data_IF_269446353767
#
_entry.id   IF_269446353767
#
_cell.length_a   1.000
_cell.length_b   1.000
_cell.length_c   1.000
_cell.angle_alpha   90.00
_cell.angle_beta   90.00
_cell.angle_gamma   90.00
#
_symmetry.space_group_name_H-M   'P 1'
#
loop_
_entity.id
_entity.type
_entity.pdbx_description
1 polymer ?
#
# COMPACT_ATOMS: atom_id res chain seq x y z
N UNK A 1 15.30 -19.20 -13.57
CA UNK A 1 14.36 -19.48 -11.90
C UNK A 1 12.96 -19.53 -12.66
N UNK A 2 12.27 -20.85 -13.19
CA UNK A 2 11.43 -21.41 -13.78
C UNK A 2 10.22 -20.73 -13.32
N UNK A 3 9.03 -20.30 -13.80
CA UNK A 3 7.78 -20.41 -13.96
C UNK A 3 7.22 -21.07 -13.42
N UNK A 4 7.67 -22.29 -12.98
CA UNK A 4 6.96 -23.79 -12.49
C UNK A 4 6.93 -23.63 -11.01
N UNK A 5 8.25 -23.21 -10.28
CA UNK A 5 8.30 -22.68 -9.15
C UNK A 5 7.10 -21.67 -8.36
N UNK A 6 7.43 -20.93 -8.92
CA UNK A 6 6.11 -19.68 -8.76
C UNK A 6 4.58 -20.55 -8.29
N UNK A 7 4.19 -21.07 -9.69
CA UNK A 7 3.54 -21.65 -9.61
C UNK A 7 3.16 -22.46 -8.24
N UNK A 8 3.89 -23.41 -7.89
CA UNK A 8 3.84 -24.24 -7.04
C UNK A 8 3.64 -23.41 -5.52
N UNK A 9 4.37 -22.86 -5.46
CA UNK A 9 4.02 -21.97 -4.17
C UNK A 9 3.28 -21.05 -3.98
N UNK A 10 2.58 -20.63 -4.96
CA UNK A 10 0.99 -20.28 -5.18
C UNK A 10 0.16 -20.98 -4.85
N UNK A 11 0.32 -22.15 -5.10
CA UNK A 11 -0.75 -23.00 -5.01
C UNK A 11 -0.76 -23.90 -3.43
N UNK A 12 0.57 -23.93 -2.57
CA UNK A 12 0.94 -24.16 -0.98
C UNK A 12 0.55 -22.75 -0.51
N UNK A 13 0.51 -21.47 -0.53
CA UNK A 13 0.18 -20.51 0.09
C UNK A 13 -1.38 -20.44 -0.08
N UNK A 14 -2.25 -20.66 -1.09
CA UNK A 14 -3.47 -20.63 -1.15
C UNK A 14 -3.89 -21.50 0.06
N UNK A 15 -3.57 -23.41 -0.45
CA UNK A 15 -4.09 -24.34 0.72
C UNK A 15 -3.48 -24.01 2.05
N UNK A 16 -2.71 -23.25 2.83
CA UNK A 16 -2.68 -22.77 3.82
C UNK A 16 -3.98 -22.07 4.51
N UNK A 17 -4.17 -21.18 3.22
CA UNK A 17 -5.26 -19.94 3.70
C UNK A 17 -6.32 -20.86 3.09
N UNK A 18 -6.89 -21.89 2.63
CA UNK A 18 -8.38 -22.58 2.58
C UNK A 18 -8.30 -23.00 3.85
N UNK A 19 -7.14 -23.96 4.55
CA UNK A 19 -7.28 -24.51 6.00
C UNK A 19 -7.46 -23.34 6.69
N UNK A 20 -7.01 -21.41 6.53
CA UNK A 20 -7.40 -20.76 7.38
C UNK A 20 -8.75 -20.49 7.88
N UNK A 21 -9.36 -20.68 6.38
CA UNK A 21 -10.79 -20.16 6.40
C UNK A 21 -11.63 -21.33 6.55
N UNK A 22 -11.49 -22.77 6.87
CA UNK A 22 -12.30 -23.63 7.03
C UNK A 22 -11.85 -24.17 8.54
N UNK A 23 -12.34 -23.39 9.19
CA UNK A 23 -11.97 -23.31 10.94
C UNK A 23 -12.82 -23.90 11.63
N UNK A 24 -14.04 -25.28 10.90
CA UNK A 24 -14.86 -25.53 11.68
C UNK A 24 -14.11 -26.37 12.78
N UNK A 25 -13.20 -27.05 13.21
CA UNK A 25 -12.61 -27.12 14.33
C UNK A 25 -12.09 -26.24 14.80
N UNK A 26 -12.20 -25.03 14.96
CA UNK A 26 -11.16 -23.71 15.48
C UNK A 26 -12.35 -22.57 15.50
N UNK A 27 -13.39 -22.91 16.32
CA UNK A 27 -14.68 -22.05 16.70
C UNK A 27 -15.49 -21.51 15.68
N UNK A 28 -15.02 -22.05 14.25
CA UNK A 28 -16.41 -21.59 13.01
C UNK A 28 -16.61 -19.97 12.70
N UNK A 29 -15.54 -19.31 13.39
CA UNK A 29 -15.59 -18.07 12.76
C UNK A 29 -15.12 -17.40 11.59
N UNK A 30 -15.02 -18.04 10.35
CA UNK A 30 -14.51 -17.20 8.87
C UNK A 30 -15.49 -18.15 8.52
N UNK A 31 -15.63 -19.68 9.48
CA UNK A 31 -16.76 -20.20 8.23
C UNK A 31 -18.29 -19.33 8.54
N UNK A 32 -18.54 -18.96 9.86
CA UNK A 32 -19.53 -17.99 9.57
C UNK A 32 -19.84 -16.45 9.13
N UNK A 33 -18.93 -15.80 8.96
CA UNK A 33 -18.33 -14.61 8.28
C UNK A 33 -18.54 -15.07 7.01
N UNK A 34 -17.98 -16.02 6.25
CA UNK A 34 -18.47 -16.04 4.85
C UNK A 34 -19.32 -16.78 4.07
N UNK A 35 -20.13 -17.76 5.55
CA UNK A 35 -22.05 -17.98 4.70
C UNK A 35 -22.56 -16.42 4.93
N UNK A 36 -22.18 -15.56 5.94
CA UNK A 36 -22.93 -13.85 5.87
C UNK A 36 -22.21 -13.14 5.00
N UNK A 37 -20.88 -13.34 4.43
CA UNK A 37 -20.80 -12.46 3.45
C UNK A 37 -21.65 -12.73 1.97
N UNK A 38 -21.82 -14.63 1.92
CA UNK A 38 -22.86 -14.51 0.62
C UNK A 38 -24.28 -14.04 0.90
N UNK A 39 -25.03 -14.27 2.03
CA UNK A 39 -25.97 -14.09 2.54
C UNK A 39 -26.40 -12.39 2.50
N UNK A 40 -25.27 -11.59 2.33
CA UNK A 40 -25.28 -10.30 2.67
C UNK A 40 -24.88 -9.64 0.86
N UNK A 41 -24.59 -10.76 -0.19
CA UNK A 41 -24.60 -10.55 -1.57
C UNK A 41 -23.28 -9.63 -2.16
N UNK A 42 -22.21 -9.90 -0.75
CA UNK A 42 -20.85 -9.19 -0.54
C UNK A 42 -19.47 -9.93 -1.41
N UNK A 43 -18.53 -9.21 -2.11
CA UNK A 43 -17.73 -10.00 -2.21
C UNK A 43 -17.07 -10.02 -1.74
N UNK A 44 -16.74 -9.94 0.04
CA UNK A 44 -15.38 -9.09 0.59
C UNK A 44 -15.50 -9.91 2.08
N UNK A 45 -14.38 -10.61 2.57
CA UNK A 45 -14.58 -11.06 3.56
C UNK A 45 -13.47 -10.32 4.23
N UNK A 46 -13.67 -9.67 5.75
CA UNK A 46 -12.81 -8.75 6.39
C UNK A 46 -11.90 -10.27 7.53
N UNK A 47 -11.10 -9.93 7.49
CA UNK A 47 -10.11 -11.28 8.27
C UNK A 47 -8.86 -9.99 9.32
N UNK A 48 -9.10 -10.45 10.46
CA UNK A 48 -8.43 -9.63 11.61
C UNK A 48 -7.01 -10.90 12.01
N UNK A 49 -5.92 -9.43 11.65
CA UNK A 49 -4.75 -10.17 11.38
C UNK A 49 -4.07 -10.75 12.67
N UNK A 50 -5.00 -10.56 13.72
CA UNK A 50 -4.15 -11.34 15.15
C UNK A 50 -4.76 -12.67 15.13
N UNK A 51 -6.06 -12.81 14.26
CA UNK A 51 -6.23 -14.38 14.31
C UNK A 51 -5.86 -15.03 13.25
N UNK A 52 -5.18 -14.52 12.50
CA UNK A 52 -4.18 -15.23 11.28
C UNK A 52 -3.02 -15.41 11.79
N UNK A 53 -2.15 -14.46 12.83
CA UNK A 53 -0.97 -14.09 13.57
C UNK A 53 -1.33 -15.69 15.01
N UNK A 54 -2.38 -15.69 15.21
CA UNK A 54 -2.34 -16.88 15.82
C UNK A 54 -2.28 -18.16 14.93
N UNK A 55 -3.16 -18.60 14.46
CA UNK A 55 -3.14 -19.84 13.74
C UNK A 55 -2.13 -20.07 12.65
N UNK A 56 -1.53 -19.12 12.12
CA UNK A 56 -0.65 -19.02 10.82
C UNK A 56 0.83 -18.05 11.03
N UNK A 57 1.51 -18.02 11.99
CA UNK A 57 2.23 -17.15 12.72
C UNK A 57 3.71 -16.46 11.64
N UNK A 58 3.75 -17.84 10.43
CA UNK A 58 4.14 -17.58 9.37
C UNK A 58 3.68 -16.89 8.06
N UNK A 59 2.66 -17.36 8.04
CA UNK A 59 1.47 -16.07 6.99
C UNK A 59 1.43 -15.18 7.45
N UNK A 60 0.91 -14.60 8.69
CA UNK A 60 0.86 -13.51 9.48
C UNK A 60 1.98 -12.33 9.03
N UNK A 61 3.18 -13.38 9.39
CA UNK A 61 4.83 -12.02 9.02
C UNK A 61 5.12 -12.05 7.88
N UNK A 62 4.51 -13.03 6.65
CA UNK A 62 4.45 -13.00 5.50
C UNK A 62 4.09 -11.66 4.44
N UNK A 63 2.88 -11.79 5.06
CA UNK A 63 2.02 -10.46 5.03
C UNK A 63 2.16 -9.39 5.06
N UNK A 64 2.68 -8.85 6.28
CA UNK A 64 3.29 -7.61 6.54
C UNK A 64 5.03 -7.70 5.57
N UNK A 65 5.25 -8.54 5.11
CA UNK A 65 6.90 -8.63 4.55
C UNK A 65 6.51 -8.38 3.07
N UNK A 66 5.44 -9.30 1.79
CA UNK A 66 5.38 -10.01 0.83
C UNK A 66 4.01 -9.90 0.87
N UNK A 67 3.14 -8.68 0.85
CA UNK A 67 1.55 -8.92 0.75
C UNK A 67 1.09 -9.41 -0.48
N UNK A 68 1.77 -9.07 -1.74
CA UNK A 68 1.56 -9.22 -2.88
C UNK A 68 0.90 -10.83 -3.33
N UNK A 69 2.08 -11.75 -2.91
CA UNK A 69 1.82 -13.21 -2.95
C UNK A 69 0.61 -13.87 -1.65
N UNK A 70 0.98 -13.06 -0.83
CA UNK A 70 0.09 -13.82 0.33
C UNK A 70 -1.37 -13.45 -0.21
N UNK A 71 -1.85 -11.87 -0.59
CA UNK A 71 -3.09 -11.68 -0.74
C UNK A 71 -3.70 -11.82 -1.63
N UNK A 72 -3.19 -12.48 -3.19
CA UNK A 72 -3.38 -12.99 -4.32
C UNK A 72 -3.77 -14.72 -3.65
N UNK A 73 -2.75 -15.41 -3.12
CA UNK A 73 -3.48 -16.82 -2.65
C UNK A 73 -4.94 -16.41 -1.79
N UNK A 74 -4.60 -16.08 -0.77
CA UNK A 74 -5.61 -15.99 0.14
C UNK A 74 -7.12 -15.71 -0.66
N UNK A 75 -6.41 -14.34 -1.75
CA UNK A 75 -8.33 -14.36 -2.66
C UNK A 75 -8.68 -15.43 -3.54
N UNK A 76 -7.55 -16.36 -3.92
CA UNK A 76 -7.91 -17.11 -4.73
C UNK A 76 -8.80 -18.69 -3.74
N UNK A 77 -8.17 -18.76 -2.06
CA UNK A 77 -8.93 -19.84 -1.09
C UNK A 77 -9.96 -18.93 -0.86
N UNK A 78 -10.20 -17.75 -1.17
CA UNK A 78 -11.61 -17.55 -0.81
C UNK A 78 -12.73 -17.46 -1.36
N UNK A 79 -12.09 -17.73 -2.93
CA UNK A 79 -13.16 -17.74 -3.92
C UNK A 79 -13.26 -19.04 -4.26
N UNK A 80 -12.11 -20.37 -3.74
CA UNK A 80 -12.63 -21.77 -4.06
C UNK A 80 -13.46 -22.25 -2.22
N UNK A 81 -13.39 -21.80 -1.53
CA UNK A 81 -13.56 -21.90 -0.38
C UNK A 81 -15.43 -21.40 -0.07
N UNK A 82 -15.76 -20.01 -1.56
CA UNK A 82 -17.14 -19.92 -1.31
C UNK A 82 -17.77 -20.95 -2.71
N UNK A 83 -16.52 -21.25 -3.58
CA UNK A 83 -17.33 -22.32 -4.62
C UNK A 83 -17.75 -23.71 -4.27
N UNK A 84 -17.05 -24.19 -2.90
CA UNK A 84 -17.40 -25.24 -1.91
C UNK A 84 -18.83 -24.84 -1.03
N UNK A 85 -18.92 -23.63 -0.52
CA UNK A 85 -20.26 -23.23 -0.11
C UNK A 85 -21.49 -23.21 -1.23
N UNK A 86 -21.04 -22.57 -1.78
CA UNK A 86 -22.48 -21.97 -3.18
C UNK A 86 -21.60 -21.75 -4.58
N UNK A 87 -21.55 -22.79 -5.28
CA UNK A 87 -21.07 -22.82 -6.66
C UNK A 87 -21.73 -21.71 -7.78
N UNK A 88 -23.08 -21.29 -7.60
CA UNK A 88 -23.61 -20.46 -8.54
C UNK A 88 -23.39 -19.06 -7.73
N UNK A 89 -23.50 -18.90 -6.79
CA UNK A 89 -22.81 -17.41 -6.00
C UNK A 89 -21.20 -16.96 -6.32
N UNK A 90 -20.94 -17.97 -6.66
CA UNK A 90 -19.23 -17.84 -6.95
C UNK A 90 -19.25 -17.93 -8.29
N UNK A 91 -19.84 -18.60 -9.56
CA UNK A 91 -20.35 -18.09 -10.89
C UNK A 91 -20.63 -16.29 -11.56
N UNK A 92 -21.58 -16.13 -10.30
CA UNK A 92 -21.78 -14.98 -11.40
C UNK A 92 -21.07 -13.90 -10.42
N UNK A 93 -19.80 -13.72 -9.15
CA UNK A 93 -18.98 -13.03 -8.38
C UNK A 93 -17.66 -13.41 -9.24
N UNK A 94 -16.79 -12.43 -10.40
CA UNK A 94 -15.98 -12.96 -10.83
C UNK A 94 -14.51 -12.99 -9.79
N UNK A 95 -14.39 -11.85 -9.06
CA UNK A 95 -13.73 -11.83 -7.86
C UNK A 95 -14.28 -11.56 -6.75
N UNK A 96 -13.51 -11.95 -5.70
CA UNK A 96 -13.35 -11.57 -4.30
C UNK A 96 -12.32 -11.34 -3.86
N UNK A 97 -12.49 -10.24 -2.53
CA UNK A 97 -11.33 -9.89 -2.02
C UNK A 97 -11.40 -10.14 -0.39
N UNK A 98 -10.13 -9.85 -0.08
CA UNK A 98 -9.96 -10.02 1.18
C UNK A 98 -9.54 -8.78 1.48
N UNK A 99 -9.62 -8.56 2.43
CA UNK A 99 -9.55 -7.09 3.88
C UNK A 99 -9.04 -7.38 4.97
N UNK A 100 -8.01 -6.68 5.57
CA UNK A 100 -7.52 -7.14 6.90
C UNK A 100 -7.80 -5.98 7.92
N UNK A 101 -8.22 -6.55 9.14
CA UNK A 101 -8.18 -5.79 10.05
C UNK A 101 -7.53 -6.06 11.51
N UNK A 102 -6.89 -5.17 12.70
CA UNK A 102 -6.55 -5.48 13.37
C UNK A 102 -5.09 -5.05 13.64
N UNK A 103 -4.41 -5.00 14.68
CA UNK A 103 -2.65 -4.35 14.99
C UNK A 103 -2.24 -4.95 13.87
N UNK A 104 -1.51 -4.17 13.61
CA UNK A 104 -0.54 -4.53 11.84
C UNK A 104 0.96 -4.50 12.73
N UNK A 105 1.34 -4.21 14.18
CA UNK A 105 2.16 -4.07 14.50
C UNK A 105 2.40 -2.42 14.79
N UNK A 106 3.98 -2.50 14.34
CA UNK A 106 4.85 -1.18 14.14
C UNK A 106 4.96 -1.00 12.43
N UNK A 107 4.10 -2.24 11.64
CA UNK A 107 4.23 -2.04 10.28
C UNK A 107 2.59 -1.55 9.81
N UNK A 108 2.62 0.04 9.84
CA UNK A 108 1.13 0.72 9.67
C UNK A 108 0.92 0.03 8.02
N UNK A 109 -0.37 0.25 7.75
CA UNK A 109 -1.33 -0.10 6.71
C UNK A 109 -1.57 1.28 6.40
N UNK A 110 -0.19 1.62 5.04
CA UNK A 110 -0.89 3.03 4.16
C UNK A 110 -1.30 2.90 3.11
N UNK A 111 -1.52 3.49 1.89
CA UNK A 111 -2.40 4.05 1.22
C UNK A 111 -2.84 3.23 0.17
N UNK A 112 -2.88 1.64 0.51
CA UNK A 112 -3.73 0.80 -0.45
C UNK A 112 -4.98 0.72 -0.55
N UNK A 113 -4.99 1.58 0.76
CA UNK A 113 -7.30 1.65 1.15
C UNK A 113 -7.48 2.61 -0.20
N UNK A 114 -7.08 3.91 -0.33
CA UNK A 114 -6.86 4.71 -1.42
C UNK A 114 -7.31 4.44 -2.89
N UNK A 115 -6.31 3.37 -3.13
CA UNK A 115 -6.33 2.70 -4.32
C UNK A 115 -7.31 1.53 -4.55
N UNK A 116 -7.72 0.99 -3.45
CA UNK A 116 -8.80 -0.05 -3.11
C UNK A 116 -10.04 -0.34 -3.55
N UNK A 117 -10.69 -1.03 -4.19
CA UNK A 117 -12.18 -1.47 -5.18
C UNK A 117 -12.97 -0.67 -4.55
N UNK A 118 -13.16 -1.22 -3.35
CA UNK A 118 -14.13 -0.76 -2.30
C UNK A 118 -13.78 0.00 -0.85
N UNK A 119 -13.96 1.56 -0.90
CA UNK A 119 -13.69 1.75 0.64
C UNK A 119 -14.42 1.16 1.54
N UNK A 120 -14.23 0.55 3.17
CA UNK A 120 -14.72 0.15 4.02
C UNK A 120 -15.68 0.71 4.47
N UNK A 121 -15.95 2.34 4.17
CA UNK A 121 -17.01 3.14 3.74
C UNK A 121 -16.56 4.66 3.17
N UNK A 122 -17.51 5.10 2.89
CA UNK A 122 -17.71 6.44 2.48
C UNK A 122 -17.67 6.51 0.67
N UNK A 123 -17.30 7.26 -0.03
CA UNK A 123 -16.96 7.51 -1.72
C UNK A 123 -15.43 8.51 -1.64
N UNK A 124 -14.86 7.72 -2.83
CA UNK A 124 -13.39 8.90 -3.24
C UNK A 124 -14.09 9.43 -4.19
N UNK A 125 -13.72 11.09 -4.20
CA UNK A 125 -13.68 11.48 -5.19
C UNK A 125 -12.12 12.51 -5.90
N UNK A 126 -12.24 12.00 -7.36
CA UNK A 126 -11.58 12.45 -8.26
C UNK A 126 -12.15 13.65 -8.98
N UNK A 127 -11.31 14.80 -8.84
CA UNK A 127 -11.38 16.67 -9.66
C UNK A 127 -12.90 16.56 -9.35
N UNK A 128 -13.90 15.91 -8.53
CA UNK A 128 -14.79 16.40 -8.58
C UNK A 128 -16.33 15.33 -8.14
N UNK A 129 -15.42 14.28 -9.13
CA UNK A 129 -16.30 13.31 -9.68
C UNK A 129 -16.24 11.82 -8.99
N UNK A 130 -17.07 10.73 -8.71
CA UNK A 130 -17.36 9.77 -8.19
C UNK A 130 -15.93 8.76 -8.69
N UNK A 131 -15.05 8.22 -7.97
CA UNK A 131 -13.58 7.87 -9.04
C UNK A 131 -14.31 6.22 -9.66
N UNK A 132 -13.84 6.58 -10.78
CA UNK A 132 -14.31 5.57 -11.90
C UNK A 132 -12.83 4.77 -11.54
N UNK A 133 -12.95 3.54 -11.01
CA UNK A 133 -11.41 2.30 -10.56
C UNK A 133 -10.92 2.02 -12.43
N UNK A 134 -11.73 1.86 -13.10
CA UNK A 134 -11.05 1.24 -14.28
C UNK A 134 -10.05 2.36 -14.94
N UNK A 135 -10.96 3.71 -14.87
CA UNK A 135 -10.04 4.86 -15.32
C UNK A 135 -9.23 5.37 -13.79
N UNK A 136 -8.90 5.08 -12.89
CA UNK A 136 -8.28 5.64 -11.83
C UNK A 136 -7.45 4.96 -11.99
N UNK A 137 -7.04 3.81 -12.34
CA UNK A 137 -6.05 2.38 -12.17
C UNK A 137 -5.28 2.94 -13.35
N UNK A 138 -5.67 3.57 -14.62
CA UNK A 138 -5.39 3.80 -15.82
C UNK A 138 -3.91 4.96 -15.58
N UNK A 139 -4.62 5.67 -14.66
CA UNK A 139 -4.23 7.24 -14.33
C UNK A 139 -3.42 7.22 -13.12
N UNK A 140 -3.44 6.13 -12.00
CA UNK A 140 -2.78 6.57 -11.24
C UNK A 140 -1.58 5.41 -10.84
N UNK A 141 -0.43 5.65 -10.71
CA UNK A 141 0.72 4.58 -10.31
C UNK A 141 0.44 4.55 -8.67
N UNK A 142 0.90 3.02 -8.37
CA UNK A 142 1.08 2.70 -7.15
C UNK A 142 2.88 2.05 -6.96
N UNK A 143 3.38 2.56 -6.67
CA UNK A 143 4.92 2.04 -6.45
C UNK A 143 5.13 1.19 -5.78
N UNK A 144 4.71 -0.16 -5.70
CA UNK A 144 5.18 -1.53 -5.50
C UNK A 144 6.35 -1.87 -5.53
N UNK A 145 6.92 -3.00 -5.38
CA UNK A 145 8.74 -3.18 -5.21
C UNK A 145 8.80 -3.89 -6.77
N UNK A 146 7.64 -4.69 -7.39
CA UNK A 146 7.47 -5.01 -8.77
C UNK A 146 6.16 -4.83 -9.77
N UNK A 147 6.69 -3.49 -10.02
CA UNK A 147 5.44 -3.67 -11.78
C UNK A 147 5.92 -3.61 -13.24
N UNK A 148 5.35 -3.55 -14.20
CA UNK A 148 5.43 -3.79 -15.70
C UNK A 148 4.78 -2.63 -16.15
N UNK A 149 5.87 -1.93 -17.19
CA UNK A 149 5.59 -0.54 -17.69
C UNK A 149 4.83 -0.87 -18.56
N UNK A 150 4.00 1.29 -18.86
CA UNK A 150 3.75 1.22 -20.01
C UNK A 150 4.18 2.70 -20.08
N UNK A 151 4.07 3.05 -21.94
CA UNK A 151 4.69 4.32 -22.40
C UNK A 151 4.10 5.47 -22.61
N UNK A 152 4.86 6.59 -22.17
CA UNK A 152 4.66 8.28 -22.29
C UNK A 152 5.13 9.09 -21.34
N UNK A 153 6.83 8.51 -20.91
CA UNK A 153 7.83 9.85 -21.19
C UNK A 153 9.03 9.62 -21.81
N UNK A 154 9.85 10.44 -22.26
CA UNK A 154 11.36 9.67 -22.82
C UNK A 154 12.31 9.27 -22.09
N UNK A 155 12.81 8.13 -21.74
CA UNK A 155 13.67 7.22 -21.45
C UNK A 155 14.68 8.29 -21.03
N UNK A 156 15.38 8.66 -21.59
CA UNK A 156 16.15 9.98 -21.06
C UNK A 156 16.06 11.27 -19.90
N UNK A 157 14.52 11.60 -20.19
CA UNK A 157 14.32 12.92 -19.07
C UNK A 157 13.92 11.74 -17.97
N UNK A 158 13.45 10.67 -17.68
CA UNK A 158 13.24 9.77 -16.46
C UNK A 158 14.70 9.50 -15.75
N UNK A 159 15.27 9.03 -16.90
CA UNK A 159 17.23 8.73 -16.07
C UNK A 159 17.47 10.12 -15.74
N UNK A 160 16.97 11.11 -16.60
CA UNK A 160 17.46 12.54 -16.20
C UNK A 160 16.71 12.76 -14.55
N UNK A 161 15.97 13.22 -14.12
CA UNK A 161 14.80 13.11 -12.99
C UNK A 161 15.39 12.42 -12.23
N UNK A 162 15.50 11.21 -12.35
CA UNK A 162 15.96 10.25 -11.41
C UNK A 162 17.82 10.05 -10.87
N UNK A 163 18.29 11.18 -11.69
CA UNK A 163 20.19 10.76 -11.65
C UNK A 163 20.40 10.16 -11.32
N UNK A 164 20.35 9.25 -12.58
CA UNK A 164 20.70 7.58 -12.82
C UNK A 164 21.52 7.15 -14.59
N UNK A 165 21.92 8.87 -14.32
CA UNK A 165 22.83 8.92 -16.12
C UNK A 165 24.20 7.99 -15.60
N UNK A 166 24.35 7.93 -14.35
CA UNK A 166 26.14 7.43 -14.23
C UNK A 166 25.95 5.83 -14.50
N UNK A 167 25.01 5.35 -13.71
CA UNK A 167 24.23 3.94 -13.75
C UNK A 167 23.68 3.15 -14.59
N UNK A 168 23.30 4.17 -16.23
CA UNK A 168 22.10 3.83 -17.12
C UNK A 168 22.94 2.65 -17.76
N UNK A 169 23.98 1.63 -17.69
CA UNK A 169 24.22 0.47 -18.65
C UNK A 169 24.46 -0.38 -17.39
N UNK A 170 24.34 0.17 -16.27
CA UNK A 170 24.21 -0.90 -14.93
C UNK A 170 23.32 -1.99 -14.89
N UNK A 171 23.27 -3.45 -15.05
CA UNK A 171 22.09 -4.21 -14.83
C UNK A 171 22.04 -4.00 -13.42
N UNK A 172 20.63 -3.87 -13.62
CA UNK A 172 19.64 -3.81 -11.63
C UNK A 172 19.97 -4.78 -10.87
N UNK A 173 20.39 -5.73 -11.02
CA UNK A 173 20.69 -6.65 -10.37
C UNK A 173 22.01 -6.31 -9.60
N UNK A 174 23.24 -5.06 -9.86
CA UNK A 174 24.06 -4.69 -9.67
C UNK A 174 24.20 -2.79 -9.00
N UNK A 175 22.90 -2.67 -9.14
CA UNK A 175 22.40 -1.46 -8.35
C UNK A 175 22.20 -1.56 -6.67
N UNK A 176 22.50 -0.28 -6.18
CA UNK A 176 22.60 0.14 -5.01
C UNK A 176 21.04 -0.08 -4.49
N UNK A 177 20.59 -0.31 -3.64
CA UNK A 177 19.04 -0.50 -2.69
C UNK A 177 18.63 0.74 -2.90
N UNK A 178 18.92 2.43 -3.12
CA UNK A 178 18.89 3.54 -3.39
C UNK A 178 18.12 3.61 -4.79
N UNK A 179 19.52 2.76 -5.61
CA UNK A 179 18.98 2.96 -7.29
C UNK A 179 18.12 2.23 -7.80
N UNK A 180 18.13 1.01 -6.64
CA UNK A 180 16.94 0.06 -7.57
C UNK A 180 15.72 0.52 -6.78
N UNK A 181 15.31 1.68 -5.90
CA UNK A 181 14.17 2.44 -5.49
C UNK A 181 13.97 3.55 -6.34
N UNK A 182 14.42 4.22 -7.24
CA UNK A 182 14.64 5.17 -7.99
C UNK A 182 14.12 4.39 -9.61
N UNK A 183 14.92 3.35 -9.43
CA UNK A 183 14.73 2.46 -10.77
C UNK A 183 13.22 2.36 -11.18
N UNK A 184 12.66 1.60 -9.72
CA UNK A 184 11.32 1.52 -9.76
C UNK A 184 10.35 2.49 -9.61
N UNK A 185 10.98 4.13 -9.28
CA UNK A 185 10.09 5.13 -9.50
C UNK A 185 10.34 5.55 -10.86
N UNK A 186 10.97 5.19 -11.73
CA UNK A 186 11.45 5.49 -12.88
C UNK A 186 10.39 4.84 -13.91
N UNK A 187 10.91 3.43 -13.93
CA UNK A 187 9.49 2.25 -14.49
C UNK A 187 8.06 2.59 -14.02
N UNK A 188 7.28 3.44 -13.45
CA UNK A 188 6.36 4.00 -13.19
C UNK A 188 5.80 5.50 -13.69
N UNK A 189 6.66 5.82 -13.58
CA UNK A 189 7.29 7.63 -14.41
C UNK A 189 7.06 7.02 -16.06
N UNK A 190 7.10 6.33 -16.38
CA UNK A 190 7.36 6.39 -18.14
C UNK A 190 5.81 6.32 -18.39
N UNK A 191 4.82 5.87 -17.31
CA UNK A 191 3.58 5.86 -17.67
C UNK A 191 2.57 7.55 -17.61
N UNK A 192 3.71 8.25 -17.20
CA UNK A 192 2.80 9.85 -16.90
C UNK A 192 2.19 9.85 -15.99
N UNK A 193 1.93 9.25 -14.47
CA UNK A 193 0.82 8.68 -13.99
C UNK A 193 0.21 10.59 -13.25
N UNK A 194 -0.85 11.25 -13.40
CA UNK A 194 -1.52 12.05 -12.43
C UNK A 194 -1.02 12.06 -11.69
N UNK A 195 -1.76 11.04 -10.65
CA UNK A 195 -1.66 10.66 -9.61
C UNK A 195 -0.62 9.56 -8.75
N UNK A 196 0.47 9.95 -8.06
CA UNK A 196 1.34 8.44 -7.37
C UNK A 196 1.07 8.36 -5.86
N UNK A 197 1.28 7.59 -5.65
CA UNK A 197 0.92 6.88 -4.55
C UNK A 197 2.49 6.21 -4.18
N UNK A 198 2.67 6.38 -3.08
CA UNK A 198 4.20 5.59 -2.99
C UNK A 198 3.85 5.26 -1.12
N UNK A 199 4.39 4.08 -0.91
CA UNK A 199 4.86 3.55 0.25
C UNK A 199 6.28 3.37 1.10
N UNK A 200 6.15 4.39 2.07
CA UNK A 200 7.66 4.41 2.70
C UNK A 200 8.84 4.37 1.73
N UNK A 201 8.44 5.79 0.83
CA UNK A 201 9.94 5.61 0.41
C UNK A 201 11.04 5.58 0.77
N UNK A 202 11.23 6.28 1.74
CA UNK A 202 12.33 6.68 2.60
C UNK A 202 13.13 5.51 2.76
N UNK A 203 12.01 4.35 3.08
CA UNK A 203 12.70 3.11 4.14
C UNK A 203 13.96 2.72 3.49
N UNK A 204 14.82 2.09 4.36
CA UNK A 204 16.17 1.36 4.32
C UNK A 204 17.23 2.61 3.24
N UNK A 205 16.97 3.77 3.13
CA UNK A 205 17.82 4.61 2.43
C UNK A 205 18.31 5.25 3.30
N UNK A 206 20.01 5.94 3.34
CA UNK A 206 20.65 6.38 3.89
C UNK A 206 20.14 7.78 3.85
N UNK A 207 20.30 8.90 4.64
CA UNK A 207 20.21 10.21 5.02
C UNK A 207 20.65 11.18 3.39
N UNK A 208 21.33 10.63 2.87
CA UNK A 208 21.57 11.35 1.90
C UNK A 208 20.55 10.96 0.74
N UNK A 209 20.29 10.03 0.54
CA UNK A 209 19.66 9.02 -0.53
C UNK A 209 18.01 9.51 -0.18
N UNK A 210 17.81 9.56 1.53
CA UNK A 210 16.63 9.79 1.40
C UNK A 210 16.35 11.54 0.92
N UNK A 211 17.11 12.53 1.48
CA UNK A 211 16.81 13.45 0.85
C UNK A 211 16.87 13.90 -0.71
N UNK A 212 17.42 12.61 -1.61
CA UNK A 212 17.54 13.36 -2.78
C UNK A 212 16.42 12.33 -3.70
N UNK A 213 15.55 11.52 -2.91
CA UNK A 213 14.50 10.52 -3.10
C UNK A 213 13.19 11.95 -2.03
N UNK A 214 13.04 12.66 -1.56
CA UNK A 214 12.22 13.52 -0.92
C UNK A 214 12.30 15.06 -2.13
N UNK A 215 13.25 15.32 -2.14
CA UNK A 215 13.29 16.05 -3.50
C UNK A 215 13.03 15.86 -4.80
N UNK A 216 13.12 14.87 -5.26
CA UNK A 216 12.57 14.35 -6.53
C UNK A 216 10.92 14.05 -6.73
N UNK A 217 10.68 13.70 -5.50
CA UNK A 217 8.96 13.82 -5.26
C UNK A 217 8.51 15.24 -5.13
N UNK A 218 9.09 15.93 -4.31
CA UNK A 218 8.60 17.01 -4.79
C UNK A 218 8.80 17.95 -5.68
N UNK A 219 10.02 18.15 -6.55
CA UNK A 219 10.15 17.98 -7.73
C UNK A 219 8.86 17.51 -8.93
N UNK A 220 8.63 16.25 -8.86
CA UNK A 220 7.43 15.53 -9.44
C UNK A 220 6.08 16.29 -9.57
N UNK A 221 6.16 16.56 -7.67
CA UNK A 221 4.48 17.33 -7.51
C UNK A 221 4.35 19.12 -8.13
N UNK A 222 5.27 19.58 -8.10
CA UNK A 222 5.82 20.82 -9.04
C UNK A 222 5.39 20.71 -10.48
N UNK A 223 5.89 19.28 -10.71
CA UNK A 223 5.20 19.43 -12.23
C UNK A 223 3.78 19.17 -12.89
N UNK A 224 3.22 19.62 -11.76
CA UNK A 224 2.01 19.10 -11.95
C UNK A 224 1.48 17.65 -11.26
N UNK A 225 2.08 16.60 -10.84
CA UNK A 225 1.29 15.91 -10.47
C UNK A 225 0.97 15.54 -8.98
N UNK A 226 0.20 14.72 -8.72
CA UNK A 226 -0.20 14.56 -7.40
C UNK A 226 0.26 13.70 -6.37
N UNK A 227 1.29 13.86 -5.87
CA UNK A 227 2.10 13.07 -5.16
C UNK A 227 1.43 12.54 -3.41
N UNK A 228 1.18 11.13 -3.14
CA UNK A 228 0.60 10.93 -1.73
C UNK A 228 1.70 9.91 -1.42
N UNK A 229 2.23 10.03 -0.30
CA UNK A 229 3.50 9.18 0.49
C UNK A 229 3.03 9.03 2.16
N UNK A 230 3.18 7.79 2.16
CA UNK A 230 3.35 7.41 3.34
C UNK A 230 4.72 7.39 3.95
N UNK A 231 5.19 7.85 5.33
CA UNK A 231 6.12 7.88 5.91
C UNK A 231 5.75 7.63 7.50
N UNK A 232 6.57 6.37 7.84
CA UNK A 232 6.88 5.94 9.43
C UNK A 232 7.56 7.20 10.28
N UNK A 233 8.46 7.58 9.83
CA UNK A 233 9.58 8.55 10.87
C UNK A 233 9.71 9.58 10.34
N UNK A 234 9.02 10.67 10.16
CA UNK A 234 9.60 12.28 8.71
C UNK A 234 10.49 12.59 9.55
N UNK A 235 11.43 13.44 8.92
CA UNK A 235 12.72 13.95 8.74
C UNK A 235 12.43 15.25 8.76
N UNK A 236 12.69 16.05 9.96
CA UNK A 236 12.48 17.76 10.15
C UNK A 236 12.65 18.42 8.62
N UNK A 237 13.52 17.64 7.79
CA UNK A 237 13.80 18.13 6.37
C UNK A 237 12.99 17.65 5.38
N UNK A 238 12.68 16.47 5.79
CA UNK A 238 11.42 16.13 5.37
C UNK A 238 9.99 17.03 4.86
N UNK A 239 9.38 16.91 6.21
CA UNK A 239 8.13 17.69 6.42
C UNK A 239 8.66 19.55 6.14
N UNK A 240 9.22 20.08 5.73
CA UNK A 240 9.83 21.27 4.95
C UNK A 240 9.24 21.14 3.49
N UNK A 241 9.31 19.77 2.99
CA UNK A 241 8.68 19.90 1.17
C UNK A 241 7.29 19.30 1.37
N UNK A 242 6.99 18.99 2.42
CA UNK A 242 5.48 18.41 2.53
C UNK A 242 4.52 19.44 2.37
N UNK A 243 3.59 19.87 1.27
CA UNK A 243 3.02 20.74 1.22
C UNK A 243 1.65 20.61 2.19
N UNK A 244 0.93 19.61 2.50
CA UNK A 244 0.15 18.94 3.12
C UNK A 244 0.09 17.55 4.21
N UNK A 245 0.01 17.92 5.41
CA UNK A 245 -0.05 16.25 6.11
C UNK A 245 -1.21 16.22 6.56
N UNK A 246 -1.33 14.65 6.62
CA UNK A 246 -2.10 13.78 7.14
C UNK A 246 -1.92 13.08 7.95
N UNK A 247 -1.92 13.69 9.56
CA UNK A 247 -1.42 12.80 10.89
C UNK A 247 -2.54 11.81 11.13
N UNK A 248 -2.42 10.18 11.25
CA UNK A 248 -3.23 9.55 11.25
C UNK A 248 -2.80 8.46 13.21
N UNK A 249 -3.25 8.62 13.68
CA UNK A 249 -3.53 8.37 15.56
C UNK A 249 -4.51 6.66 15.69
N UNK A 250 -4.67 5.58 15.90
CA UNK A 250 -4.99 4.85 16.13
C UNK A 250 -6.34 4.98 15.02
N UNK A 251 -5.55 4.78 13.71
CA UNK A 251 -6.97 4.98 12.88
C UNK A 251 -8.14 5.96 12.18
N UNK A 252 -7.45 6.87 13.12
CA UNK A 252 -8.17 8.03 13.35
C UNK A 252 -7.27 9.49 12.72
N UNK A 253 -8.17 9.80 11.85
CA UNK A 253 -7.47 11.18 11.32
C UNK A 253 -7.30 12.62 12.61
N UNK A 254 -5.82 12.36 13.49
CA UNK A 254 -5.45 13.32 14.16
C UNK A 254 -5.16 14.65 13.97
N UNK A 255 -4.86 15.02 12.63
CA UNK A 255 -4.33 16.21 11.83
C UNK A 255 -4.27 15.99 10.59
N UNK A 256 -5.00 17.21 9.73
CA UNK A 256 -4.77 16.95 8.42
C UNK A 256 -4.69 18.99 8.22
N UNK A 257 -4.02 19.45 7.41
CA UNK A 257 -3.59 20.50 7.55
C UNK A 257 -2.11 20.89 6.78
N UNK A 258 -1.41 22.13 6.32
CA UNK A 258 0.00 22.42 6.06
C UNK A 258 0.86 22.29 7.41
N UNK A 259 2.08 21.79 7.36
CA UNK A 259 3.02 21.61 8.07
C UNK A 259 3.00 22.59 9.46
N UNK A 260 3.24 24.06 8.77
CA UNK A 260 3.29 25.21 9.67
C UNK A 260 2.35 25.39 11.03
N UNK A 261 1.19 24.88 10.35
CA UNK A 261 -0.31 25.05 10.74
C UNK A 261 -0.47 23.37 12.09
N UNK A 262 0.91 22.41 12.42
CA UNK A 262 0.67 21.51 12.78
C UNK A 262 0.65 21.75 14.88
N UNK A 263 2.32 22.67 15.20
CA UNK A 263 2.55 23.65 16.10
C UNK A 263 1.65 23.98 16.54
N UNK A 264 0.93 25.50 16.11
CA UNK A 264 -0.55 26.09 16.97
C UNK A 264 -1.79 25.24 16.85
N UNK A 265 -1.72 23.55 15.87
CA UNK A 265 -3.01 23.12 16.57
C UNK A 265 -3.11 21.98 17.79
N UNK A 266 -1.56 21.60 17.87
CA UNK A 266 -1.40 20.71 19.62
C UNK A 266 -0.96 21.75 20.64
N UNK A 267 -0.39 22.99 20.25
CA UNK A 267 -0.76 24.01 21.31
C UNK A 267 -2.26 24.12 22.01
N UNK A 268 -3.41 24.69 21.23
CA UNK A 268 -4.77 24.63 20.71
C UNK A 268 -5.04 23.46 21.56
N UNK A 269 -4.80 22.32 21.66
CA UNK A 269 -4.78 20.47 22.45
C UNK A 269 -4.11 20.40 23.68
N UNK A 270 -3.63 21.73 24.48
CA UNK A 270 -2.31 21.42 25.61
C UNK A 270 -1.67 20.79 25.21
N UNK A 271 -1.19 20.34 23.89
CA UNK A 271 0.04 19.56 24.24
C UNK A 271 1.25 20.39 23.22
N UNK A 272 2.45 20.72 24.65
CA UNK A 272 3.24 21.84 24.11
C UNK A 272 4.43 20.92 23.44
N UNK A 273 4.22 21.05 22.17
CA UNK A 273 5.78 20.87 21.85
C UNK A 273 6.86 21.22 21.50
N UNK A 274 8.06 20.68 22.23
CA UNK A 274 9.42 21.42 22.24
C UNK A 274 9.98 22.03 20.77
N UNK A 275 10.65 23.36 20.76
CA UNK A 275 11.09 23.70 19.53
C UNK A 275 11.46 23.30 18.88
N UNK A 276 12.63 22.06 19.14
CA UNK A 276 13.76 21.39 19.10
C UNK A 276 13.50 19.95 18.81
N UNK A 277 11.94 19.49 18.83
CA UNK A 277 11.48 18.38 18.66
C UNK A 277 10.50 18.39 17.47
N UNK A 278 10.60 17.26 16.74
CA UNK A 278 9.76 16.49 15.88
C UNK A 278 8.13 16.85 16.28
N UNK A 279 7.40 17.96 15.37
CA UNK A 279 5.87 17.91 16.10
C UNK A 279 5.15 16.69 15.33
N UNK A 280 5.52 15.83 14.62
CA UNK A 280 4.66 14.76 13.81
C UNK A 280 5.24 13.40 15.14
N UNK A 281 5.87 13.57 15.90
CA UNK A 281 6.16 12.62 16.34
C UNK A 281 5.77 12.21 17.65
N UNK A 282 5.24 14.16 18.76
CA UNK A 282 4.25 14.50 19.38
C UNK A 282 2.70 13.54 19.25
N UNK A 283 2.37 13.42 18.00
CA UNK A 283 1.10 12.91 17.84
C UNK A 283 1.12 11.70 17.84
N UNK A 284 1.95 10.74 18.66
CA UNK A 284 1.67 9.46 18.68
C UNK A 284 1.13 8.92 19.65
#
# INVERSE_FOLDING_TARGET
MEDGDFDQRLRDLQREYLEFLDDEEDQGIYMERVKQMISDKSQRLTVNVNDLRRKNPGRAKNLLESAFEEQIAFQKALKEYVSSIDPTYAKVQEEFFVAFSGSFGNKHVTPRSLTSRKPSSGRIYVNGRIRNEKKFRRRSCYILQDDKVQDQLSIEEIITALKMQEVRHTRAGNLSGGQKKRLAIGLELISDPPVMFLDEPTSGLDCSMSKQMVRLLHELARQGRTVVVTIHQPSATLLQKVDRLYAMVGGKCAFMGSVPLLRPYLEQMHWTCPPYHNPVDFCK
#
